data_IF_741372643249
#
_entry.id   IF_741372643249
#
_cell.length_a   1.000
_cell.length_b   1.000
_cell.length_c   1.000
_cell.angle_alpha   90.00
_cell.angle_beta   90.00
_cell.angle_gamma   90.00
#
_symmetry.space_group_name_H-M   'P 1'
#
loop_
_entity.id
_entity.type
_entity.pdbx_description
1 polymer ?
#
# COMPACT_ATOMS: atom_id res chain seq x y z
N UNK A 1 -6.79 0.01 -20.04
CA UNK A 1 -5.52 -0.01 -19.19
C UNK A 1 -5.14 0.51 -17.94
N UNK A 2 -5.60 1.63 -17.39
CA UNK A 2 -5.17 1.88 -16.38
C UNK A 2 -5.99 1.25 -15.40
N UNK A 3 -7.16 0.47 -15.41
CA UNK A 3 -8.15 -0.40 -14.97
C UNK A 3 -6.80 -1.61 -14.06
N UNK A 4 -6.48 -2.46 -15.32
CA UNK A 4 -5.78 -2.94 -15.42
C UNK A 4 -3.95 -2.93 -14.02
N UNK A 5 -3.78 -1.38 -14.69
CA UNK A 5 -2.88 -1.17 -13.65
C UNK A 5 -2.91 -1.28 -11.89
N UNK A 6 -3.88 -0.14 -11.76
CA UNK A 6 -4.54 -0.63 -10.38
C UNK A 6 -4.73 -2.58 -9.82
N UNK A 7 -5.45 -3.04 -10.35
CA UNK A 7 -5.17 -4.41 -9.83
C UNK A 7 -3.90 -5.13 -10.00
N UNK A 8 -2.62 -4.91 -11.23
CA UNK A 8 -1.38 -5.41 -10.78
C UNK A 8 -0.54 -5.16 -10.37
N UNK A 9 -0.95 -3.67 -9.77
CA UNK A 9 0.23 -3.14 -8.32
C UNK A 9 -0.61 -3.44 -7.22
N UNK A 10 -2.06 -3.92 -6.81
CA UNK A 10 -2.67 -4.32 -5.57
C UNK A 10 -2.31 -5.85 -5.57
N UNK A 11 -2.11 -6.49 -6.39
CA UNK A 11 -1.83 -7.70 -6.78
C UNK A 11 -0.15 -7.64 -6.14
N UNK A 12 0.64 -6.74 -6.70
CA UNK A 12 2.27 -6.79 -5.86
C UNK A 12 2.05 -6.42 -4.66
N UNK A 13 1.28 -5.76 -3.77
CA UNK A 13 1.27 -5.23 -2.66
C UNK A 13 0.84 -6.41 -1.89
N UNK A 14 -0.19 -7.35 -2.28
CA UNK A 14 -0.54 -8.36 -1.56
C UNK A 14 0.63 -9.34 -1.71
N UNK A 15 1.09 -9.60 -3.02
CA UNK A 15 2.02 -10.47 -2.66
C UNK A 15 3.60 -10.03 -1.35
N UNK A 16 3.79 -9.06 -1.42
CA UNK A 16 5.02 -7.90 -0.39
C UNK A 16 4.35 -8.53 1.11
N UNK A 17 3.12 -8.22 1.22
CA UNK A 17 2.34 -7.83 2.24
C UNK A 17 2.72 -9.68 2.79
N UNK A 18 2.00 -10.59 2.12
CA UNK A 18 2.16 -11.91 2.57
C UNK A 18 3.16 -12.49 2.85
N UNK A 19 4.52 -11.74 1.71
CA UNK A 19 6.07 -12.38 1.94
C UNK A 19 6.42 -11.60 3.40
N UNK A 20 5.98 -10.42 3.78
CA UNK A 20 6.01 -9.96 5.13
C UNK A 20 5.40 -10.81 6.22
N UNK A 21 4.41 -11.68 5.83
CA UNK A 21 3.95 -12.50 6.98
C UNK A 21 4.52 -13.94 6.99
N UNK A 22 4.86 -14.38 6.06
CA UNK A 22 4.95 -15.57 5.62
C UNK A 22 6.88 -15.79 5.78
N UNK A 23 7.32 -14.66 5.64
CA UNK A 23 8.79 -14.67 6.62
C UNK A 23 9.41 -14.03 7.82
N UNK A 24 8.03 -13.57 8.67
CA UNK A 24 8.29 -12.57 9.50
C UNK A 24 8.93 -13.24 10.64
N UNK A 25 9.23 -14.43 11.00
CA UNK A 25 10.32 -14.96 12.55
C UNK A 25 11.38 -14.21 11.55
N UNK A 26 11.84 -14.74 9.98
CA UNK A 26 13.12 -14.12 9.44
C UNK A 26 13.77 -12.58 9.48
N UNK A 27 12.57 -11.88 9.03
CA UNK A 27 12.61 -10.35 8.84
C UNK A 27 12.96 -10.19 10.37
N UNK A 28 11.94 -10.38 11.46
CA UNK A 28 12.40 -9.95 12.87
C UNK A 28 13.76 -9.97 13.12
N UNK A 29 14.34 -11.50 13.21
CA UNK A 29 15.79 -12.05 13.07
C UNK A 29 16.76 -10.71 12.53
N UNK A 30 16.23 -10.21 11.25
CA UNK A 30 17.42 -9.63 10.38
C UNK A 30 17.12 -8.34 10.01
N UNK A 31 16.25 -7.28 10.18
CA UNK A 31 15.86 -6.45 10.27
C UNK A 31 16.13 -5.23 11.04
N UNK A 32 16.53 -6.29 11.97
CA UNK A 32 16.74 -5.21 13.84
C UNK A 32 15.19 -4.35 14.11
N UNK A 33 14.11 -4.59 13.49
CA UNK A 33 13.23 -4.17 13.65
C UNK A 33 12.05 -4.41 14.17
N UNK A 34 11.26 -3.94 15.05
CA UNK A 34 9.94 -4.28 16.26
C UNK A 34 9.21 -5.23 15.25
N UNK A 35 8.85 -6.61 16.05
CA UNK A 35 7.66 -7.83 15.62
C UNK A 35 6.54 -7.37 15.39
N UNK A 36 6.05 -5.86 15.81
CA UNK A 36 4.93 -5.40 15.90
C UNK A 36 4.84 -4.68 14.74
N UNK A 37 5.47 -3.60 14.53
CA UNK A 37 5.91 -3.18 13.42
C UNK A 37 5.85 -3.87 11.78
N UNK A 38 6.69 -5.03 12.45
CA UNK A 38 6.54 -5.87 10.79
C UNK A 38 5.20 -5.94 10.56
N UNK A 39 4.41 -6.49 11.55
CA UNK A 39 3.15 -7.29 11.76
C UNK A 39 2.16 -6.27 10.83
N UNK A 40 1.93 -4.82 12.12
CA UNK A 40 0.76 -4.28 11.35
C UNK A 40 0.99 -3.49 9.93
N UNK A 41 2.52 -3.29 9.52
CA UNK A 41 2.76 -3.02 8.18
C UNK A 41 2.64 -3.58 7.17
N UNK A 42 2.68 -5.35 7.07
CA UNK A 42 1.88 -6.17 6.43
C UNK A 42 0.66 -6.69 6.29
N UNK A 43 -0.24 -5.95 7.37
CA UNK A 43 -1.63 -6.07 7.78
C UNK A 43 -2.11 -4.63 7.01
N UNK A 44 -1.64 -3.36 6.90
CA UNK A 44 -1.78 -2.70 6.16
C UNK A 44 -1.70 -2.06 4.86
N UNK A 45 -0.35 -2.85 4.68
CA UNK A 45 -0.30 -3.28 2.71
C UNK A 45 -1.34 -4.07 2.44
N UNK A 46 -1.31 -5.20 3.36
CA UNK A 46 -2.42 -6.24 2.31
C UNK A 46 -3.77 -5.13 2.27
N UNK A 47 -4.00 -4.45 3.49
CA UNK A 47 -5.46 -3.73 3.46
C UNK A 47 -5.69 -2.91 2.02
N UNK A 48 -4.23 -2.22 1.79
CA UNK A 48 -4.48 -1.57 0.80
C UNK A 48 -4.64 -1.84 -0.42
N UNK A 49 -4.12 -3.01 -0.60
CA UNK A 49 -4.02 -4.27 -1.77
C UNK A 49 -5.03 -4.78 -1.74
N UNK A 50 -6.05 -5.08 -1.35
CA UNK A 50 -7.60 -5.14 -1.43
C UNK A 50 -8.23 -4.53 -1.49
N UNK A 51 -8.09 -2.98 -1.07
CA UNK A 51 -8.82 -1.98 -1.66
C UNK A 51 -8.22 -1.60 -3.14
N UNK A 52 -7.47 -1.61 -3.51
CA UNK A 52 -6.97 -1.03 -4.89
C UNK A 52 -7.62 -1.99 -5.76
N UNK A 53 -7.13 -3.22 -5.76
CA UNK A 53 -7.78 -4.06 -6.17
C UNK A 53 -9.33 -3.82 -6.86
N UNK A 54 -10.11 -3.99 -5.56
CA UNK A 54 -11.33 -3.97 -5.41
C UNK A 54 -11.70 -2.52 -6.55
N UNK A 55 -10.73 -1.61 -6.00
CA UNK A 55 -11.20 -0.40 -6.84
C UNK A 55 -10.62 -0.12 -8.30
N UNK A 56 -9.80 -1.26 -8.56
CA UNK A 56 -9.41 -1.66 -10.24
C UNK A 56 -10.62 -2.12 -10.98
N UNK A 57 -11.29 -2.90 -10.30
CA UNK A 57 -12.34 -4.46 -10.49
C UNK A 57 -13.54 -3.32 -10.61
N UNK A 58 -14.12 -2.60 -9.82
CA UNK A 58 -15.66 -1.79 -9.64
C UNK A 58 -15.28 -0.13 -10.64
N UNK A 59 -14.33 0.33 -10.41
CA UNK A 59 -14.29 1.99 -10.72
C UNK A 59 -13.15 2.35 -11.60
N UNK A 60 -11.76 1.63 -11.31
CA UNK A 60 -10.44 2.14 -11.85
C UNK A 60 -10.81 3.55 -12.81
N UNK A 61 -11.21 4.47 -11.91
CA UNK A 61 -11.03 5.77 -12.89
C UNK A 61 -9.41 6.63 -12.50
N UNK A 62 -9.30 7.20 -13.47
CA UNK A 62 -8.08 7.90 -13.97
C UNK A 62 -7.78 8.88 -12.89
N UNK A 63 -8.62 9.41 -11.92
CA UNK A 63 -8.24 10.28 -11.33
C UNK A 63 -7.57 9.87 -9.63
N UNK A 64 -7.64 8.72 -9.75
CA UNK A 64 -7.33 8.16 -8.82
C UNK A 64 -5.50 7.80 -8.89
N UNK A 65 -4.60 7.62 -10.05
CA UNK A 65 -3.85 7.55 -10.62
C UNK A 65 -2.67 8.45 -9.85
N UNK A 66 -3.26 9.82 -9.60
CA UNK A 66 -2.01 10.52 -8.98
C UNK A 66 -1.88 9.76 -7.10
N UNK A 67 -2.81 9.05 -6.38
CA UNK A 67 -2.48 8.51 -5.34
C UNK A 67 -1.46 7.19 -5.46
N UNK A 68 -1.84 6.39 -6.64
CA UNK A 68 -0.64 5.65 -6.60
C UNK A 68 0.36 5.86 -7.06
N UNK A 69 0.69 7.15 -7.79
CA UNK A 69 2.34 8.03 -8.17
C UNK A 69 2.59 8.20 -6.50
N UNK A 70 2.19 9.03 -5.99
CA UNK A 70 2.30 9.01 -4.72
C UNK A 70 2.68 8.42 -3.65
N UNK A 71 1.77 7.52 -3.31
CA UNK A 71 2.36 6.15 -2.86
C UNK A 71 3.62 5.24 -3.48
N UNK A 72 3.82 5.21 -4.54
CA UNK A 72 5.21 4.58 -4.98
C UNK A 72 6.19 5.20 -5.23
N UNK A 73 6.18 6.62 -5.27
CA UNK A 73 7.18 7.78 -5.02
C UNK A 73 7.62 7.99 -3.77
N UNK A 74 6.61 8.01 -2.63
CA UNK A 74 7.12 7.85 -1.04
C UNK A 74 7.43 6.88 -0.74
N UNK A 75 7.60 5.52 -1.83
CA UNK A 75 8.10 4.09 -1.08
C UNK A 75 8.94 3.84 -2.06
N UNK A 76 9.41 4.26 -3.51
CA UNK A 76 10.96 4.89 -3.61
C UNK A 76 11.55 5.37 -2.57
N UNK A 77 11.29 6.44 -2.90
CA UNK A 77 11.88 7.36 -1.60
C UNK A 77 12.54 7.24 -0.62
N UNK A 78 11.63 6.17 0.55
CA UNK A 78 11.53 5.37 1.99
C UNK A 78 12.99 4.33 1.80
N UNK A 79 13.05 3.76 0.70
CA UNK A 79 13.73 2.40 0.36
C UNK A 79 15.16 3.03 0.00
N UNK A 80 15.20 4.23 -0.68
CA UNK A 80 16.51 4.86 -1.36
C UNK A 80 17.03 5.78 0.16
N UNK A 81 16.36 6.10 1.14
CA UNK A 81 16.81 6.60 2.38
C UNK A 81 17.36 5.46 3.23
N UNK A 82 16.55 4.59 2.99
CA UNK A 82 16.89 3.09 4.35
C UNK A 82 18.11 2.83 3.81
N UNK A 83 18.35 2.85 2.30
CA UNK A 83 19.66 1.83 1.80
C UNK A 83 20.88 3.13 2.03
N UNK A 84 20.95 3.98 1.97
CA UNK A 84 22.04 5.19 2.16
C UNK A 84 21.91 5.32 4.02
N UNK A 85 20.87 5.10 4.85
CA UNK A 85 21.49 5.09 6.08
C UNK A 85 21.88 3.89 6.44
N UNK A 86 21.74 2.85 5.93
CA UNK A 86 22.64 1.35 5.68
C UNK A 86 24.20 1.79 5.47
N UNK A 87 24.09 2.03 3.76
CA UNK A 87 25.32 1.71 3.11
C UNK A 87 26.26 3.05 3.34
N UNK A 88 25.40 4.49 3.93
CA UNK A 88 26.72 5.23 3.83
C UNK A 88 27.03 5.67 5.09
N UNK A 89 25.90 5.34 6.24
CA UNK A 89 26.10 6.14 7.69
C UNK A 89 26.28 4.62 8.51
N UNK A 90 26.00 3.42 7.63
CA UNK A 90 26.18 2.21 9.13
C UNK A 90 24.98 2.30 9.89
N UNK A 91 24.09 2.83 9.89
CA UNK A 91 22.87 2.93 10.47
C UNK A 91 22.48 1.32 10.87
N UNK A 92 21.89 1.07 12.25
CA UNK A 92 21.48 0.30 12.16
C UNK A 92 19.85 0.06 12.41
N UNK A 93 19.06 -0.98 12.23
CA UNK A 93 17.76 -0.21 12.06
C UNK A 93 16.97 0.40 11.06
N UNK A 94 17.83 0.82 10.37
CA UNK A 94 16.96 1.67 9.10
C UNK A 94 16.30 1.18 8.33
N UNK A 95 15.62 0.05 8.06
CA UNK A 95 14.31 -0.48 7.76
C UNK A 95 13.21 0.42 8.20
N UNK A 96 13.34 0.25 9.39
CA UNK A 96 12.36 0.89 10.59
C UNK A 96 11.31 2.38 9.78
N UNK A 97 12.45 3.00 9.11
CA UNK A 97 11.69 4.19 8.54
C UNK A 97 11.10 3.54 7.28
N UNK A 98 11.61 2.69 6.69
CA UNK A 98 10.33 1.78 5.50
C UNK A 98 9.14 1.58 5.98
N UNK A 99 9.04 0.58 6.90
CA UNK A 99 8.29 0.31 7.75
C UNK A 99 6.97 1.13 8.63
N UNK A 100 7.82 2.32 8.63
CA UNK A 100 6.89 3.44 9.31
C UNK A 100 6.28 4.32 8.15
N UNK A 101 7.25 4.50 7.10
CA UNK A 101 6.59 4.94 5.57
C UNK A 101 5.23 3.86 5.68
N UNK A 102 5.38 2.75 5.15
CA UNK A 102 4.66 1.94 4.56
C UNK A 102 2.91 1.98 5.74
N UNK A 103 3.69 1.73 7.15
CA UNK A 103 2.47 1.93 8.42
C UNK A 103 1.40 2.92 7.90
N UNK A 104 2.10 4.12 7.86
CA UNK A 104 0.81 5.53 7.69
C UNK A 104 0.70 5.66 6.06
N UNK A 105 1.65 4.98 4.95
CA UNK A 105 0.78 5.45 3.83
C UNK A 105 -0.38 4.00 3.41
N UNK A 106 -0.01 3.10 3.59
CA UNK A 106 -0.77 2.60 3.26
C UNK A 106 -2.60 2.58 3.80
N UNK A 107 -2.64 2.79 5.13
CA UNK A 107 -3.98 2.84 5.82
C UNK A 107 -4.88 3.95 4.75
N UNK A 108 -3.74 4.85 4.16
CA UNK A 108 -4.14 6.00 3.55
C UNK A 108 -4.49 5.51 2.64
N UNK A 109 -3.95 5.13 1.51
CA UNK A 109 -4.23 4.27 0.20
C UNK A 109 -5.61 3.78 0.72
N UNK A 110 -5.57 2.33 1.29
CA UNK A 110 -6.53 2.22 1.57
C UNK A 110 -7.84 2.48 1.81
N UNK A 111 -7.80 3.61 2.46
CA UNK A 111 -9.61 4.64 2.42
C UNK A 111 -9.64 5.20 1.45
N UNK A 112 -8.60 5.84 0.49
CA UNK A 112 -8.88 6.32 -0.40
C UNK A 112 -9.27 5.55 -1.80
N UNK A 113 -8.68 3.77 -2.14
CA UNK A 113 -9.39 3.39 -2.89
C UNK A 113 -10.71 2.44 -2.39
N UNK A 114 -10.68 2.20 -1.28
CA UNK A 114 -12.14 1.50 -0.86
C UNK A 114 -13.21 2.82 -0.63
N UNK A 115 -13.35 4.15 -0.43
CA UNK A 115 -14.00 4.73 -1.04
C UNK A 115 -14.46 5.06 -2.77
N UNK A 116 -13.36 5.49 -3.36
CA UNK A 116 -13.42 5.33 -5.19
C UNK A 116 -13.87 3.71 -5.60
N UNK A 117 -13.89 2.82 -5.02
CA UNK A 117 -14.24 1.51 -5.00
C UNK A 117 -15.97 1.69 -4.87
N UNK A 118 -16.70 1.90 -4.02
CA UNK A 118 -18.23 2.30 -4.20
C UNK A 118 -18.39 2.74 -5.60
N UNK A 119 -20.31 1.99 -5.72
CA UNK A 119 -20.88 2.47 -6.72
C UNK A 119 -21.23 3.29 -6.27
N UNK A 120 -21.86 5.06 -7.40
CA UNK A 120 -22.49 5.98 -6.91
C UNK A 120 -23.88 5.50 -6.46
N UNK A 121 -24.56 6.06 -5.66
CA UNK A 121 -25.93 5.28 -5.15
C UNK A 121 -26.63 5.94 -6.66
N UNK A 122 -27.61 5.25 -7.42
CA UNK A 122 -28.62 4.97 -8.31
C UNK A 122 -29.21 6.45 -7.91
N UNK A 123 -28.90 7.65 -8.79
CA UNK A 123 -30.09 8.89 -9.11
C UNK A 123 -30.82 7.96 -9.50
N UNK A 124 -32.37 7.49 -8.63
CA UNK A 124 -33.40 7.05 -8.61
C UNK A 124 -34.14 8.45 -9.42
N UNK A 125 -34.00 8.15 -10.51
CA UNK A 125 -35.01 9.29 -11.32
C UNK A 125 -36.59 9.04 -10.81
N UNK A 126 -36.72 9.86 -10.27
CA UNK A 126 -38.45 10.09 -9.39
C UNK A 126 -38.80 10.65 -10.67
N UNK A 127 -39.47 10.62 -11.91
CA UNK A 127 -39.95 10.98 -13.00
C UNK A 127 -41.55 10.34 -12.36
N UNK A 128 -42.25 10.87 -11.58
CA UNK A 128 -43.30 11.30 -10.95
C UNK A 128 -44.27 11.84 -12.59
N UNK A 129 -44.70 11.07 -13.50
CA UNK A 129 -45.91 11.62 -14.16
C UNK A 129 -47.09 12.32 -13.61
#
# INVERSE_FOLDING_TARGET
MLRFGFVADGVWKALVGAAMLALLPWLISSADAPGWLLGLTAVAVLASAAAEIAFGIHSGAGSHTKYLVAYDAGWVLASVASVLLITALGATGAWTLWLCYQLAAAPVAAVVFARGARPEPSRRTIRQH
#
